data_IF_019527742356
#
_entry.id   IF_019527742356
#
_cell.length_a   1.000
_cell.length_b   1.000
_cell.length_c   1.000
_cell.angle_alpha   90.00
_cell.angle_beta   90.00
_cell.angle_gamma   90.00
#
_symmetry.space_group_name_H-M   'P 1'
#
loop_
_entity.id
_entity.type
_entity.pdbx_description
1 polymer ?
#
# COMPACT_ATOMS: atom_id res chain seq x y z
N UNK A 1 12.39 -22.37 5.67
CA UNK A 1 14.02 -22.13 6.44
C UNK A 1 12.86 -20.28 7.20
N UNK A 2 11.67 -20.26 7.45
CA UNK A 2 11.07 -18.71 7.38
C UNK A 2 12.21 -18.12 8.43
N UNK A 3 13.22 -16.50 8.04
CA UNK A 3 13.88 -15.96 9.02
C UNK A 3 12.93 -14.78 9.76
N UNK A 4 12.34 -15.69 10.81
CA UNK A 4 11.77 -14.72 11.60
C UNK A 4 13.42 -13.50 11.92
N UNK A 5 12.69 -11.97 11.62
CA UNK A 5 13.57 -11.25 12.20
C UNK A 5 13.41 -10.69 14.05
N UNK A 6 14.20 -12.03 14.93
CA UNK A 6 14.20 -11.38 16.34
C UNK A 6 15.42 -10.41 16.56
N UNK A 7 14.58 -9.36 17.09
CA UNK A 7 15.73 -8.29 17.77
C UNK A 7 16.54 -8.83 18.86
N UNK A 8 17.45 -8.60 18.59
CA UNK A 8 19.03 -8.66 20.13
C UNK A 8 19.69 -7.13 19.85
N UNK A 9 18.96 -6.63 20.47
CA UNK A 9 20.21 -5.30 21.56
C UNK A 9 21.16 -6.31 22.42
N UNK A 10 22.67 -5.77 21.75
CA UNK A 10 23.48 -5.49 23.20
C UNK A 10 24.84 -5.05 22.38
N UNK A 11 25.48 -4.41 22.46
CA UNK A 11 26.82 -3.57 22.22
C UNK A 11 27.93 -4.13 22.67
N UNK A 12 28.75 -3.79 21.39
CA UNK A 12 30.11 -3.59 21.38
C UNK A 12 31.25 -5.06 22.34
N UNK A 13 32.03 -5.43 20.65
CA UNK A 13 33.39 -5.51 20.76
C UNK A 13 33.99 -6.13 19.83
N UNK A 14 35.35 -5.83 19.11
CA UNK A 14 35.95 -6.51 18.28
C UNK A 14 36.22 -7.85 17.45
N UNK A 15 36.61 -7.50 16.21
CA UNK A 15 36.90 -9.17 15.52
C UNK A 15 38.21 -9.92 15.84
N UNK A 16 37.63 -11.03 15.73
CA UNK A 16 39.36 -12.27 15.52
C UNK A 16 38.81 -13.35 14.68
N UNK A 17 39.35 -13.93 13.63
CA UNK A 17 39.21 -15.14 12.75
C UNK A 17 39.42 -16.28 13.74
N UNK A 18 39.05 -17.46 13.01
CA UNK A 18 39.75 -19.10 13.48
C UNK A 18 38.95 -19.83 12.92
N UNK A 19 39.60 -21.01 12.30
CA UNK A 19 39.44 -21.98 11.14
C UNK A 19 38.69 -23.28 11.44
N UNK A 20 37.63 -23.70 10.58
CA UNK A 20 37.87 -25.52 10.46
C UNK A 20 37.56 -26.56 11.68
N UNK A 21 35.97 -26.93 11.29
CA UNK A 21 36.21 -28.31 11.56
C UNK A 21 35.41 -29.45 10.55
N UNK A 22 35.42 -29.98 9.80
CA UNK A 22 34.58 -30.76 8.97
C UNK A 22 34.06 -32.44 9.76
N UNK A 23 32.80 -32.38 9.51
CA UNK A 23 32.86 -34.09 9.62
C UNK A 23 30.98 -34.55 8.86
N UNK A 24 30.81 -35.37 8.32
CA UNK A 24 30.03 -35.88 7.33
C UNK A 24 29.21 -37.02 8.14
N UNK A 25 27.69 -36.34 7.80
CA UNK A 25 26.72 -37.33 7.53
C UNK A 25 25.62 -37.65 6.89
N UNK A 26 25.73 -38.84 6.43
CA UNK A 26 24.84 -38.63 5.38
C UNK A 26 23.53 -38.84 5.23
N UNK A 27 22.25 -38.78 3.96
CA UNK A 27 21.29 -39.15 3.26
C UNK A 27 19.82 -39.00 3.90
N UNK A 28 19.30 -38.00 3.31
CA UNK A 28 18.29 -38.73 2.34
C UNK A 28 17.55 -37.80 1.40
N UNK A 29 17.27 -37.99 -0.09
CA UNK A 29 17.11 -36.91 -1.03
C UNK A 29 15.53 -36.40 -1.01
N UNK A 30 15.57 -35.17 -1.39
CA UNK A 30 14.73 -35.14 -2.34
C UNK A 30 15.02 -33.65 -3.59
N UNK A 31 14.54 -34.28 -4.37
CA UNK A 31 14.59 -33.56 -5.64
C UNK A 31 15.02 -32.03 -5.58
N UNK A 32 16.03 -31.27 -6.07
CA UNK A 32 16.12 -29.62 -6.14
C UNK A 32 15.77 -29.55 -7.48
N UNK A 33 14.63 -28.53 -7.79
CA UNK A 33 14.35 -27.88 -8.39
C UNK A 33 15.28 -26.21 -9.13
N UNK A 34 16.33 -26.49 -10.37
CA UNK A 34 17.33 -25.77 -10.35
C UNK A 34 16.82 -24.23 -10.48
N UNK A 35 17.49 -23.42 -9.42
CA UNK A 35 17.15 -22.26 -8.84
C UNK A 35 18.04 -21.31 -10.10
N UNK A 36 17.39 -20.98 -11.25
CA UNK A 36 18.01 -20.13 -12.32
C UNK A 36 18.12 -18.85 -11.39
N UNK A 37 18.73 -17.89 -11.21
CA UNK A 37 19.22 -16.86 -10.66
C UNK A 37 18.85 -15.85 -12.12
N UNK A 38 17.67 -15.10 -11.65
CA UNK A 38 17.64 -14.49 -13.50
C UNK A 38 18.01 -13.11 -13.23
N UNK A 39 19.17 -12.75 -13.63
CA UNK A 39 19.74 -11.38 -13.38
C UNK A 39 18.90 -10.23 -13.63
N UNK A 40 17.71 -9.71 -13.04
CA UNK A 40 16.97 -8.67 -13.82
C UNK A 40 18.09 -7.52 -13.63
N UNK A 41 18.05 -7.20 -15.12
CA UNK A 41 18.43 -5.41 -14.95
C UNK A 41 18.12 -4.55 -14.19
N UNK A 42 18.34 -3.71 -13.74
CA UNK A 42 17.90 -2.87 -12.69
C UNK A 42 16.49 -1.96 -14.06
N UNK A 43 15.89 -2.27 -13.46
CA UNK A 43 14.23 -1.51 -14.25
C UNK A 43 13.87 -0.49 -13.18
N UNK A 44 14.08 0.64 -13.69
CA UNK A 44 13.59 2.05 -13.28
C UNK A 44 12.21 1.95 -13.20
N UNK A 45 11.03 2.77 -11.97
CA UNK A 45 9.57 3.16 -12.60
C UNK A 45 9.12 4.52 -13.41
N UNK A 46 8.29 4.27 -14.12
CA UNK A 46 8.12 5.20 -14.90
C UNK A 46 7.38 6.55 -14.32
N UNK A 47 6.90 5.87 -13.10
CA UNK A 47 6.25 6.87 -12.44
C UNK A 47 7.03 8.13 -11.45
N UNK A 48 8.19 7.26 -10.76
CA UNK A 48 8.30 7.87 -9.88
C UNK A 48 10.21 7.83 -10.09
N UNK A 49 10.23 7.50 -11.18
CA UNK A 49 12.21 7.24 -11.17
C UNK A 49 13.22 6.56 -10.85
N UNK A 50 12.22 5.63 -9.63
CA UNK A 50 13.48 5.31 -8.62
C UNK A 50 13.51 3.72 -9.01
N UNK A 51 14.64 2.93 -8.49
CA UNK A 51 15.13 1.80 -8.55
C UNK A 51 13.97 0.86 -8.23
N UNK A 52 13.78 -0.26 -9.18
CA UNK A 52 12.74 -1.53 -8.41
C UNK A 52 13.05 -2.51 -7.51
N UNK A 53 12.89 -2.11 -5.93
CA UNK A 53 13.23 -3.04 -5.18
C UNK A 53 11.82 -2.95 -4.52
N UNK A 54 10.58 -4.24 -4.81
CA UNK A 54 9.82 -4.43 -4.21
C UNK A 54 9.78 -5.12 -2.86
N UNK A 55 9.22 -4.19 -2.16
CA UNK A 55 8.72 -5.22 -0.83
C UNK A 55 7.25 -4.67 -0.43
N UNK A 56 6.93 -5.99 0.03
CA UNK A 56 5.40 -6.22 0.76
C UNK A 56 5.19 -6.34 2.09
N UNK A 57 4.77 -5.62 2.66
CA UNK A 57 4.73 -5.31 4.25
C UNK A 57 3.69 -5.29 5.09
N UNK A 58 2.87 -5.98 6.02
CA UNK A 58 1.92 -6.13 7.01
C UNK A 58 2.21 -5.21 8.42
N UNK A 59 1.87 -4.28 8.58
CA UNK A 59 2.01 -3.92 10.07
C UNK A 59 0.82 -4.01 10.77
N UNK A 60 0.67 -4.77 12.23
CA UNK A 60 -0.05 -4.26 13.01
C UNK A 60 -0.01 -3.20 14.15
N UNK A 61 -1.09 -2.50 14.49
CA UNK A 61 -0.84 -1.55 15.01
C UNK A 61 -1.11 -1.71 16.92
N UNK A 62 -0.10 -1.55 17.44
CA UNK A 62 -0.60 -1.46 18.61
C UNK A 62 -1.59 -0.79 19.11
N UNK A 63 -2.35 -0.52 20.66
CA UNK A 63 -3.06 0.40 20.95
C UNK A 63 -2.45 1.91 21.37
N UNK A 64 -2.59 2.63 20.80
CA UNK A 64 -2.24 4.47 21.46
C UNK A 64 -3.89 4.60 22.02
N UNK A 65 -3.75 5.43 23.13
CA UNK A 65 -4.64 6.57 23.33
C UNK A 65 -5.63 7.08 22.97
N UNK A 66 -6.45 7.16 22.94
CA UNK A 66 -7.03 8.49 21.90
C UNK A 66 -7.16 10.12 22.32
N UNK A 67 -6.38 10.78 21.84
CA UNK A 67 -7.15 12.30 21.54
C UNK A 67 -7.77 13.04 21.32
N UNK A 68 -8.81 13.32 21.97
CA UNK A 68 -9.94 13.49 21.27
C UNK A 68 -10.22 15.29 20.60
N UNK A 69 -10.29 15.83 19.56
CA UNK A 69 -10.44 16.78 19.06
C UNK A 69 -11.51 17.35 18.08
N UNK A 70 -12.13 18.14 19.34
CA UNK A 70 -13.72 18.88 18.16
C UNK A 70 -13.36 19.69 17.12
N UNK A 71 -13.57 19.43 15.71
CA UNK A 71 -14.05 20.72 15.32
C UNK A 71 -14.72 19.99 13.84
N UNK A 72 -16.22 20.14 13.43
CA UNK A 72 -16.39 19.73 11.75
C UNK A 72 -16.43 20.95 11.23
N UNK A 73 -15.92 21.78 11.20
CA UNK A 73 -15.52 22.95 10.67
C UNK A 73 -13.93 23.27 10.02
N UNK A 74 -13.39 22.74 10.54
CA UNK A 74 -12.14 23.16 10.23
C UNK A 74 -11.12 22.19 9.14
N UNK A 75 -11.82 20.43 10.37
CA UNK A 75 -11.27 19.57 9.36
C UNK A 75 -11.49 19.44 8.18
N UNK A 76 -12.82 19.98 7.22
CA UNK A 76 -12.97 19.69 6.03
C UNK A 76 -11.76 21.10 5.11
N UNK A 77 -11.82 22.34 5.89
CA UNK A 77 -10.85 23.31 4.95
C UNK A 77 -9.51 23.22 5.30
N UNK A 78 -9.00 22.19 6.28
CA UNK A 78 -7.56 21.71 6.25
C UNK A 78 -7.47 20.76 5.60
N UNK A 79 -7.89 19.86 5.17
CA UNK A 79 -7.79 19.08 4.25
C UNK A 79 -8.07 19.76 2.52
N UNK A 80 -8.97 20.21 2.18
CA UNK A 80 -9.04 20.62 0.81
C UNK A 80 -7.26 21.93 0.63
N UNK A 81 -6.85 22.61 1.86
CA UNK A 81 -5.92 23.29 1.85
C UNK A 81 -4.42 22.69 1.17
N UNK A 82 -4.52 21.47 2.26
CA UNK A 82 -3.22 20.73 1.79
C UNK A 82 -3.60 19.76 0.31
N UNK A 83 -4.18 19.51 -0.05
CA UNK A 83 -5.02 18.82 -1.28
C UNK A 83 -4.62 19.86 -2.35
N UNK A 84 -4.98 20.97 -2.03
CA UNK A 84 -4.41 22.43 -3.31
C UNK A 84 -3.36 22.42 -3.19
N UNK A 85 -2.78 22.38 -2.16
CA UNK A 85 -0.94 22.54 -1.89
C UNK A 85 -0.29 21.43 -2.42
N UNK A 86 -0.73 20.49 -2.22
CA UNK A 86 0.27 19.18 -2.63
C UNK A 86 -0.06 18.80 -4.18
N UNK A 87 -1.36 19.07 -4.52
CA UNK A 87 -2.04 18.47 -5.52
C UNK A 87 -2.29 19.55 -6.60
N UNK A 88 -1.93 20.95 -6.67
CA UNK A 88 -2.46 22.47 -7.36
C UNK A 88 -3.45 21.73 -8.56
N UNK A 89 -4.85 22.55 -8.45
CA UNK A 89 -5.29 22.34 -9.84
C UNK A 89 -4.80 22.15 -10.77
N UNK A 90 -5.02 21.44 -12.15
CA UNK A 90 -4.31 21.31 -13.32
C UNK A 90 -5.43 21.13 -14.21
N UNK A 91 -5.29 22.12 -15.85
CA UNK A 91 -6.35 21.93 -16.35
C UNK A 91 -7.46 20.52 -16.57
N UNK A 92 -8.15 20.23 -16.64
CA UNK A 92 -8.89 19.13 -16.72
C UNK A 92 -8.80 17.95 -17.30
N UNK A 93 -8.34 18.79 -18.64
CA UNK A 93 -8.32 17.94 -20.24
C UNK A 93 -6.75 17.42 -20.02
N UNK A 94 -5.52 18.00 -18.50
CA UNK A 94 -4.08 17.26 -18.53
C UNK A 94 -4.39 16.30 -17.31
N UNK A 95 -5.39 16.67 -16.25
CA UNK A 95 -6.02 15.58 -15.37
C UNK A 95 -6.46 14.35 -15.66
N UNK A 96 -7.13 14.35 -16.87
CA UNK A 96 -8.17 13.09 -17.40
C UNK A 96 -7.16 12.60 -18.30
N UNK A 97 -6.55 13.17 -19.20
CA UNK A 97 -5.12 12.55 -20.58
C UNK A 97 -4.06 11.67 -19.37
N UNK A 98 -3.94 11.92 -18.07
CA UNK A 98 -3.15 11.17 -17.10
C UNK A 98 -4.06 10.45 -16.75
N UNK A 99 -5.19 10.29 -16.72
CA UNK A 99 -6.07 9.24 -15.88
C UNK A 99 -6.37 8.12 -17.02
N UNK A 100 -6.49 8.43 -18.39
CA UNK A 100 -6.58 7.67 -19.30
C UNK A 100 -5.04 6.70 -19.79
N UNK A 101 -4.01 7.72 -19.61
CA UNK A 101 -2.55 6.98 -19.28
C UNK A 101 -2.55 5.84 -18.52
N UNK A 102 -3.13 6.21 -17.13
CA UNK A 102 -2.58 5.24 -16.25
C UNK A 102 -3.61 4.12 -16.13
N UNK A 103 -4.75 4.16 -17.23
CA UNK A 103 -5.46 2.95 -17.14
C UNK A 103 -5.32 2.35 -17.93
N UNK A 104 -4.46 2.32 -18.76
CA UNK A 104 -3.77 1.84 -20.09
C UNK A 104 -2.20 1.22 -19.82
N UNK A 105 -1.56 2.07 -19.30
CA UNK A 105 0.04 1.88 -19.20
C UNK A 105 0.62 1.00 -18.11
N UNK A 106 0.04 1.00 -16.89
CA UNK A 106 0.04 0.19 -15.41
C UNK A 106 0.05 -1.25 -15.57
N UNK A 107 -0.90 -1.83 -16.86
CA UNK A 107 -1.61 -3.15 -16.60
C UNK A 107 -0.44 -4.53 -16.77
N UNK A 108 0.88 -4.15 -17.52
CA UNK A 108 1.71 -5.26 -17.55
C UNK A 108 2.68 -5.47 -16.61
N UNK A 109 2.78 -3.67 -15.50
CA UNK A 109 3.18 -3.89 -14.83
C UNK A 109 2.27 -3.97 -13.22
N UNK A 110 0.65 -4.40 -13.56
CA UNK A 110 0.28 -4.97 -12.36
C UNK A 110 -0.23 -6.17 -12.40
N UNK A 111 0.28 -6.92 -13.71
CA UNK A 111 0.46 -8.12 -14.12
C UNK A 111 1.68 -8.87 -13.22
N UNK A 112 2.83 -7.88 -13.51
CA UNK A 112 4.08 -8.61 -13.04
C UNK A 112 3.95 -8.86 -11.27
N UNK A 113 2.99 -7.77 -10.54
CA UNK A 113 3.33 -7.68 -8.83
C UNK A 113 2.16 -8.59 -8.16
N UNK A 114 0.86 -9.14 -9.72
CA UNK A 114 -0.27 -9.71 -9.22
C UNK A 114 -0.09 -10.87 -8.08
N UNK A 115 0.95 -11.65 -8.34
CA UNK A 115 0.99 -12.36 -7.15
C UNK A 115 1.24 -12.27 -5.90
N UNK A 116 2.16 -11.07 -5.93
CA UNK A 116 2.76 -10.49 -4.55
C UNK A 116 1.28 -9.63 -4.18
N UNK A 117 0.18 -9.54 -4.96
CA UNK A 117 -1.01 -8.77 -4.41
C UNK A 117 -1.95 -9.50 -4.27
N UNK A 118 -1.95 -11.09 -4.53
CA UNK A 118 -2.86 -11.59 -4.45
C UNK A 118 -2.46 -12.55 -3.04
N UNK A 119 -0.80 -12.86 -2.54
CA UNK A 119 -0.78 -12.71 -1.30
C UNK A 119 -0.73 -12.12 -0.08
N UNK A 120 -0.91 -10.98 -0.41
CA UNK A 120 -1.27 -9.32 0.55
C UNK A 120 -2.73 -9.68 0.91
N UNK A 121 -3.41 -9.53 -0.08
CA UNK A 121 -4.88 -9.23 0.06
C UNK A 121 -5.31 -10.45 0.61
N UNK A 122 -5.21 -11.58 0.33
CA UNK A 122 -5.67 -13.11 1.26
C UNK A 122 -5.49 -12.92 2.80
N UNK A 123 -4.34 -11.56 3.15
CA UNK A 123 -4.34 -11.56 4.96
C UNK A 123 -5.57 -10.57 4.96
N UNK A 124 -6.35 -9.87 4.46
CA UNK A 124 -7.46 -9.13 4.11
C UNK A 124 -8.70 -9.84 4.44
N UNK A 125 -8.96 -11.08 3.54
CA UNK A 125 -10.47 -11.77 3.76
C UNK A 125 -10.90 -12.05 4.45
N UNK A 126 -11.89 -11.70 4.95
CA UNK A 126 -12.97 -11.65 6.52
C UNK A 126 -12.08 -11.30 7.24
N UNK A 127 -11.74 -10.32 7.43
CA UNK A 127 -10.68 -9.76 8.21
C UNK A 127 -11.53 -8.38 8.41
N UNK A 128 -11.85 -7.64 7.39
CA UNK A 128 -11.68 -6.55 7.47
C UNK A 128 -13.07 -6.22 6.47
N UNK A 129 -13.89 -5.33 7.16
CA UNK A 129 -15.30 -5.11 6.18
C UNK A 129 -14.94 -3.11 5.74
N UNK A 130 -14.48 -2.44 6.39
CA UNK A 130 -13.75 -0.93 5.55
C UNK A 130 -12.39 -0.63 5.20
N UNK A 131 -12.53 -0.56 4.24
CA UNK A 131 -11.02 -0.93 3.61
C UNK A 131 -10.61 0.83 3.10
N UNK A 132 -9.69 1.74 3.74
CA UNK A 132 -9.10 2.52 3.16
C UNK A 132 -7.76 2.49 1.66
N UNK A 133 -8.37 2.65 0.88
CA UNK A 133 -6.96 2.61 -0.32
C UNK A 133 -6.59 4.05 -0.87
N UNK A 134 -5.64 4.21 -0.47
CA UNK A 134 -4.51 4.95 -0.71
C UNK A 134 -3.70 5.09 -1.76
N UNK A 135 -4.28 6.11 -3.14
CA UNK A 135 -3.97 5.40 -4.42
C UNK A 135 -4.50 5.01 -5.33
N UNK A 136 -6.22 4.98 -4.71
CA UNK A 136 -7.15 4.04 -5.51
C UNK A 136 -6.77 4.18 -7.55
N UNK A 137 -6.08 4.95 -7.84
CA UNK A 137 -6.11 5.52 -8.98
C UNK A 137 -7.00 5.20 -10.16
N UNK A 138 -6.82 4.52 -11.56
CA UNK A 138 -8.22 4.00 -11.91
C UNK A 138 -8.28 2.53 -11.23
N UNK A 139 -8.27 1.64 -10.11
CA UNK A 139 -8.85 0.61 -9.29
C UNK A 139 -7.99 -0.11 -9.99
N UNK A 140 -6.62 -0.54 -9.98
CA UNK A 140 -6.04 -2.33 -10.77
C UNK A 140 -5.92 -2.82 -9.11
N UNK A 141 -6.65 -2.53 -8.02
CA UNK A 141 -6.93 -3.46 -6.48
C UNK A 141 -8.35 -4.23 -6.77
N UNK A 142 -9.10 -3.69 -7.43
CA UNK A 142 -10.47 -3.59 -6.80
C UNK A 142 -10.83 -5.18 -7.20
N UNK A 143 -10.57 -5.74 -7.94
CA UNK A 143 -10.40 -7.38 -7.89
C UNK A 143 -10.66 -7.72 -6.66
N UNK A 144 -9.80 -7.51 -5.54
CA UNK A 144 -9.38 -8.60 -4.70
C UNK A 144 -10.20 -8.52 -3.48
N UNK A 145 -11.02 -7.11 -3.89
CA UNK A 145 -11.80 -6.63 -2.97
C UNK A 145 -13.58 -7.53 -3.77
N UNK A 146 -13.82 -7.82 -4.43
CA UNK A 146 -14.64 -8.61 -5.26
C UNK A 146 -15.02 -10.06 -4.50
N UNK A 147 -16.14 -10.39 -4.57
CA UNK A 147 -16.60 -11.58 -3.78
C UNK A 147 -16.95 -11.45 -2.54
N UNK A 148 -16.51 -10.35 -1.24
CA UNK A 148 -17.54 -10.21 -0.46
C UNK A 148 -18.34 -8.81 -0.19
N UNK A 149 -19.20 -9.32 -0.60
CA UNK A 149 -20.79 -8.44 -0.76
C UNK A 149 -21.00 -7.32 0.82
N UNK A 150 -19.98 -7.24 1.52
CA UNK A 150 -20.27 -6.66 3.06
C UNK A 150 -19.17 -5.68 2.45
N UNK A 151 -17.86 -5.51 1.99
CA UNK A 151 -16.73 -5.07 1.88
C UNK A 151 -17.48 -3.62 1.82
N UNK A 152 -16.89 -2.52 2.45
CA UNK A 152 -16.81 -0.74 1.73
C UNK A 152 -15.58 -0.43 1.47
N UNK A 153 -14.85 -0.10 0.16
CA UNK A 153 -13.94 0.26 0.17
C UNK A 153 -14.17 1.86 -0.06
N UNK A 154 -13.12 2.66 0.60
CA UNK A 154 -12.68 4.13 0.27
C UNK A 154 -11.56 3.76 -0.31
N UNK A 155 -11.69 4.72 -1.89
CA UNK A 155 -10.98 5.16 -2.78
C UNK A 155 -10.65 6.06 -2.37
N UNK A 156 -9.11 6.41 -2.02
CA UNK A 156 -8.66 8.01 -1.94
C UNK A 156 -7.54 7.96 -3.08
N UNK A 157 -7.77 8.79 -4.07
CA UNK A 157 -6.87 9.70 -5.16
C UNK A 157 -7.13 11.43 -5.48
N UNK A 158 -5.95 12.17 -5.14
CA UNK A 158 -5.86 13.39 -5.70
C UNK A 158 -5.99 14.24 -6.84
N UNK A 159 -6.42 13.05 -7.56
CA UNK A 159 -7.20 13.44 -9.04
C UNK A 159 -8.18 12.53 -9.28
N UNK A 160 -9.12 13.60 -9.58
CA UNK A 160 -10.72 13.75 -9.43
C UNK A 160 -11.23 12.72 -10.60
N UNK A 161 -10.32 12.69 -11.79
CA UNK A 161 -11.15 12.30 -13.48
C UNK A 161 -10.38 10.38 -13.20
N UNK A 162 -9.64 9.88 -11.91
CA UNK A 162 -9.72 8.52 -11.95
C UNK A 162 -10.64 8.05 -11.61
N UNK A 163 -11.25 8.56 -10.88
CA UNK A 163 -12.78 8.18 -10.33
C UNK A 163 -14.03 7.67 -11.20
N UNK A 164 -14.06 7.94 -12.40
CA UNK A 164 -14.48 7.20 -13.53
C UNK A 164 -14.27 5.87 -13.90
N UNK A 165 -12.83 5.71 -14.08
CA UNK A 165 -12.25 4.46 -14.32
C UNK A 165 -12.40 3.57 -13.07
N UNK A 166 -11.88 4.22 -11.77
CA UNK A 166 -12.17 2.99 -10.71
C UNK A 166 -13.81 2.55 -10.43
N UNK A 167 -14.29 3.29 -10.74
CA UNK A 167 -16.07 3.30 -10.73
C UNK A 167 -16.20 1.97 -11.73
N UNK A 168 -15.94 2.13 -12.95
CA UNK A 168 -15.65 1.02 -14.04
C UNK A 168 -15.62 -0.39 -13.71
N UNK A 169 -14.03 -0.12 -13.27
CA UNK A 169 -13.09 -0.87 -12.39
C UNK A 169 -13.89 -2.01 -11.70
N UNK A 170 -14.88 -1.37 -10.94
CA UNK A 170 -15.20 -1.92 -9.50
C UNK A 170 -16.40 -2.66 -10.51
N UNK A 171 -17.25 -2.07 -10.93
CA UNK A 171 -18.20 -2.71 -11.72
C UNK A 171 -17.90 -3.53 -12.70
N UNK A 172 -16.77 -3.92 -13.37
CA UNK A 172 -16.65 -5.41 -14.30
C UNK A 172 -16.14 -6.29 -13.27
N UNK A 173 -15.56 -5.85 -12.19
CA UNK A 173 -15.43 -7.01 -11.01
C UNK A 173 -16.46 -7.36 -10.13
N UNK A 174 -17.79 -7.07 -10.12
CA UNK A 174 -19.01 -7.17 -9.32
C UNK A 174 -19.24 -6.29 -8.08
N UNK A 175 -17.69 -5.76 -7.82
CA UNK A 175 -18.41 -5.16 -6.67
C UNK A 175 -19.36 -3.54 -6.29
N UNK A 176 -20.61 -4.00 -5.90
CA UNK A 176 -21.55 -3.36 -5.84
C UNK A 176 -21.33 -1.52 -5.56
N UNK A 177 -21.88 -0.81 -6.16
CA UNK A 177 -21.61 0.54 -6.83
C UNK A 177 -22.04 1.09 -5.51
N UNK A 178 -22.37 0.65 -4.45
CA UNK A 178 -22.54 1.56 -3.28
C UNK A 178 -21.86 0.83 -2.05
N UNK A 179 -20.85 -0.18 -2.47
CA UNK A 179 -19.73 -0.39 -1.90
C UNK A 179 -18.67 0.16 -1.88
N UNK A 180 -18.91 1.11 -2.99
CA UNK A 180 -17.31 1.68 -3.03
C UNK A 180 -17.30 3.13 -3.46
N UNK A 181 -16.36 3.70 -2.71
CA UNK A 181 -16.47 5.37 -1.81
C UNK A 181 -15.25 6.09 -2.54
N UNK A 182 -15.13 6.70 -3.84
CA UNK A 182 -14.16 7.54 -4.22
C UNK A 182 -13.94 9.00 -3.26
N UNK A 183 -12.89 9.16 -2.66
CA UNK A 183 -12.47 10.60 -1.85
C UNK A 183 -11.05 11.12 -2.97
N UNK A 184 -11.60 11.82 -2.95
CA UNK A 184 -10.71 13.01 -3.50
C UNK A 184 -9.72 14.06 -2.95
N UNK A 185 -8.62 13.33 -2.28
CA UNK A 185 -7.76 14.21 -1.80
C UNK A 185 -6.44 13.15 -1.36
N UNK A 186 -5.49 13.86 -0.42
CA UNK A 186 -3.83 13.47 -0.20
C UNK A 186 -4.05 12.96 0.61
N UNK A 187 -2.68 11.94 0.68
CA UNK A 187 -2.54 10.84 1.75
C UNK A 187 -2.44 11.41 3.40
N UNK A 188 -1.76 12.92 3.38
CA UNK A 188 -1.17 13.42 4.24
C UNK A 188 -2.30 14.50 5.05
N UNK A 189 -3.65 14.03 3.83
CA UNK A 189 -4.89 14.51 4.85
C UNK A 189 -5.45 13.91 4.68
N UNK A 190 -6.16 12.85 5.44
CA UNK A 190 -7.80 11.74 4.99
C UNK A 190 -8.90 12.23 5.41
N UNK A 191 -9.71 12.87 5.00
CA UNK A 191 -11.06 13.62 5.12
C UNK A 191 -11.92 12.50 5.71
N UNK A 192 -11.52 11.31 6.78
CA UNK A 192 -12.33 10.22 7.16
C UNK A 192 -12.25 10.35 8.79
N UNK A 193 -13.52 9.92 9.76
CA UNK A 193 -12.79 9.90 11.07
C UNK A 193 -11.75 8.91 11.32
N UNK A 194 -11.19 9.47 12.74
CA UNK A 194 -10.30 8.81 13.68
C UNK A 194 -11.03 6.72 13.51
N UNK A 195 -10.15 6.10 13.79
CA UNK A 195 -10.51 4.88 14.38
C UNK A 195 -11.76 4.35 13.47
N UNK A 196 -11.85 4.27 12.17
CA UNK A 196 -13.00 4.28 11.75
C UNK A 196 -12.89 2.85 10.56
N UNK A 197 -11.38 2.66 9.94
CA UNK A 197 -11.41 1.45 9.19
C UNK A 197 -10.49 0.69 9.74
N UNK A 198 -10.75 -0.47 9.13
CA UNK A 198 -10.74 -2.00 9.90
C UNK A 198 -9.28 -2.05 8.67
N UNK A 199 -8.82 -1.72 7.36
CA UNK A 199 -7.88 -2.03 7.15
C UNK A 199 -7.35 -0.51 6.40
N UNK A 200 -6.21 0.11 6.13
CA UNK A 200 -5.61 0.70 4.93
C UNK A 200 -4.81 -0.18 4.02
N UNK A 201 -4.80 0.04 2.84
CA UNK A 201 -3.93 -0.30 1.73
C UNK A 201 -3.32 0.53 1.19
N UNK A 202 -2.22 0.60 0.58
CA UNK A 202 -1.50 1.75 -0.31
C UNK A 202 -0.69 0.39 -1.49
N UNK A 203 -0.60 0.59 -2.64
CA UNK A 203 0.07 0.09 -3.56
C UNK A 203 0.69 0.96 -4.19
N UNK A 204 1.85 0.86 -4.44
CA UNK A 204 2.68 1.56 -5.38
C UNK A 204 2.37 3.38 -5.58
N UNK A 205 2.35 3.95 -4.17
CA UNK A 205 1.47 4.75 -3.26
C UNK A 205 2.36 5.59 -2.98
N UNK A 206 3.30 5.48 -1.73
CA UNK A 206 3.81 6.25 -0.95
C UNK A 206 5.23 6.70 -1.38
N UNK A 207 5.50 6.44 -2.96
CA UNK A 207 6.95 6.69 -3.70
C UNK A 207 6.14 7.92 -4.33
N UNK A 208 4.53 8.58 -4.37
CA UNK A 208 4.52 9.89 -4.95
C UNK A 208 3.72 10.65 -3.56
N UNK A 209 4.03 10.14 -2.50
CA UNK A 209 3.15 11.42 -1.59
C UNK A 209 4.48 12.31 -0.98
N UNK A 210 3.84 13.76 -0.92
CA UNK A 210 4.71 15.03 -0.38
C UNK A 210 5.32 14.06 0.73
N UNK A 211 5.09 14.20 1.55
CA UNK A 211 5.67 13.69 3.35
C UNK A 211 4.90 12.49 3.58
N UNK A 212 5.71 11.51 3.51
CA UNK A 212 5.69 9.84 4.33
C UNK A 212 5.65 9.96 5.45
N UNK A 213 5.72 11.20 6.35
CA UNK A 213 5.37 10.51 8.00
C UNK A 213 4.20 11.10 8.37
N UNK A 214 3.67 12.00 7.70
CA UNK A 214 2.64 12.64 7.38
C UNK A 214 1.03 11.66 6.80
N UNK A 215 1.96 10.86 5.80
CA UNK A 215 0.99 9.79 5.25
C UNK A 215 0.70 9.10 6.39
N UNK A 216 1.74 8.47 6.99
CA UNK A 216 1.74 7.45 7.80
C UNK A 216 0.97 7.75 9.04
N UNK A 217 0.80 8.93 9.65
CA UNK A 217 0.62 9.31 10.84
C UNK A 217 -1.31 9.53 10.68
N UNK A 218 -1.70 9.52 8.97
CA UNK A 218 -3.17 9.60 9.33
C UNK A 218 -3.71 8.33 9.04
N UNK A 219 -2.75 7.24 8.38
CA UNK A 219 -2.72 5.84 8.18
C UNK A 219 -2.95 5.23 9.65
N UNK A 220 -2.32 6.23 10.53
CA UNK A 220 -2.55 5.59 11.98
C UNK A 220 -3.92 6.20 12.55
N UNK A 221 -4.26 7.01 12.15
CA UNK A 221 -5.36 7.63 13.18
C UNK A 221 -6.52 7.35 12.07
N UNK A 222 -6.66 7.15 11.43
CA UNK A 222 -7.80 6.30 10.55
C UNK A 222 -8.08 4.96 11.28
N UNK A 223 -6.89 4.29 11.26
CA UNK A 223 -7.18 2.80 11.47
C UNK A 223 -7.26 2.63 12.92
N UNK A 224 -8.80 1.60 13.01
CA UNK A 224 -9.31 0.85 14.33
C UNK A 224 -8.18 0.51 15.06
N UNK A 225 -8.17 0.63 16.66
CA UNK A 225 -7.24 -0.10 17.62
C UNK A 225 -7.34 -1.93 16.77
N UNK A 226 -5.98 -2.38 16.62
CA UNK A 226 -5.49 -3.79 16.20
C UNK A 226 -6.12 -4.02 14.24
N UNK A 227 -6.10 -2.39 14.04
CA UNK A 227 -6.71 -2.72 12.02
C UNK A 227 -5.32 -2.99 11.53
N UNK A 228 -5.46 -3.04 10.33
CA UNK A 228 -4.25 -3.47 9.55
C UNK A 228 -3.48 -2.70 8.44
N UNK A 229 -2.40 -2.50 8.61
CA UNK A 229 -1.92 -1.23 7.41
C UNK A 229 -1.19 -2.53 6.64
N UNK A 230 -1.49 -2.65 4.88
CA UNK A 230 -1.25 -3.58 4.34
C UNK A 230 -0.11 -2.67 3.21
N UNK A 231 1.29 -2.60 2.82
CA UNK A 231 1.51 -2.33 1.64
C UNK A 231 2.40 -3.10 0.67
N UNK A 232 2.58 -2.29 -0.43
CA UNK A 232 3.75 -2.98 -1.20
C UNK A 232 3.97 -1.94 -2.48
N UNK A 233 5.57 -1.62 -2.23
CA UNK A 233 6.00 -0.57 -2.54
C UNK A 233 7.55 -0.66 -3.43
N UNK A 234 7.94 -0.02 -4.15
CA UNK A 234 9.62 0.08 -5.46
C UNK A 234 10.08 0.29 -4.36
N UNK A 235 10.54 0.49 -2.55
CA UNK A 235 11.34 1.20 -1.96
C UNK A 235 11.37 0.35 -0.44
N UNK A 236 11.49 0.19 0.30
CA UNK A 236 11.66 -0.35 1.88
C UNK A 236 11.61 1.10 2.65
N UNK A 237 10.63 1.48 2.99
CA UNK A 237 10.18 2.11 4.14
C UNK A 237 11.37 2.63 5.38
N UNK A 238 11.83 3.38 5.95
CA UNK A 238 12.12 3.07 6.95
C UNK A 238 11.58 3.42 8.04
N UNK A 239 11.40 1.72 8.67
CA UNK A 239 10.01 2.09 9.77
C UNK A 239 11.04 2.95 11.08
N UNK A 240 10.20 3.94 11.67
CA UNK A 240 10.39 4.92 12.43
C UNK A 240 10.12 3.99 14.00
#
# INVERSE_FOLDING_TARGET
>A
MLKLVRLHYSPSFQLQPLASLKTNQKRRSAAAIPSKQLSLAPSFCSCCGRRHFIEAATAAFLPSSPSKSNASTSHSDHYLDLLNRIHPPRPDWYEEFYASVMDTSMKPYEAKIAGYKSQLFEKLKGKAKRVLEIGIGTGPNLEYYAGDNEVQVFGLDPNKKMEKYARAAATAVGLPSKNFHFIEAVAEAIPIDDSSVDAVVGTLVLCSVQDVNMALTEVKRVLKPGGLFLFIEHVAAEVL
#
